data_IF_517672495858
#
_entry.id   IF_517672495858
#
_cell.length_a   1.000
_cell.length_b   1.000
_cell.length_c   1.000
_cell.angle_alpha   90.00
_cell.angle_beta   90.00
_cell.angle_gamma   90.00
#
_symmetry.space_group_name_H-M   'P 1'
#
loop_
_entity.id
_entity.type
_entity.pdbx_description
1 polymer ?
#
# COMPACT_ATOMS: atom_id res chain seq x y z
N UNK A 1 -10.24 19.34 5.64
CA UNK A 1 -10.68 18.88 6.22
C UNK A 1 -11.04 17.91 6.71
N UNK A 2 -10.56 17.61 7.48
CA UNK A 2 -10.41 16.64 8.48
C UNK A 2 -11.87 15.69 8.82
N UNK A 3 -12.98 16.10 8.36
CA UNK A 3 -13.97 15.25 8.46
C UNK A 3 -14.19 14.14 7.53
N UNK A 4 -13.79 14.19 6.42
CA UNK A 4 -14.15 13.82 5.23
C UNK A 4 -13.37 12.45 5.45
N UNK A 5 -11.83 13.09 5.87
CA UNK A 5 -10.67 12.12 6.20
C UNK A 5 -11.21 11.10 7.00
N UNK A 6 -11.53 11.71 8.30
CA UNK A 6 -11.63 11.08 9.46
C UNK A 6 -12.76 9.83 9.30
N UNK A 7 -13.35 9.69 9.02
CA UNK A 7 -14.78 8.88 8.32
C UNK A 7 -13.85 7.78 7.90
N UNK A 8 -12.82 7.54 6.97
CA UNK A 8 -11.94 6.50 5.73
C UNK A 8 -11.10 6.06 6.82
N UNK A 9 -10.51 7.12 8.16
CA UNK A 9 -9.99 6.57 9.37
C UNK A 9 -10.11 5.32 9.93
N UNK A 10 -11.72 5.30 9.98
CA UNK A 10 -12.43 3.81 10.58
C UNK A 10 -12.00 2.59 10.08
N UNK A 11 -10.97 2.77 8.62
CA UNK A 11 -9.98 1.87 8.51
C UNK A 11 -8.97 1.67 9.32
N UNK A 12 -8.71 1.35 10.22
CA UNK A 12 -7.91 2.09 11.59
C UNK A 12 -6.89 0.88 11.39
N UNK A 13 -5.02 1.36 11.90
CA UNK A 13 -4.34 0.64 12.10
C UNK A 13 -4.56 -0.52 12.77
N UNK A 14 -5.47 -0.60 14.32
CA UNK A 14 -5.68 -1.13 15.26
C UNK A 14 -6.20 -2.39 14.36
N UNK A 15 -7.22 -2.09 13.31
CA UNK A 15 -7.63 -3.02 12.99
C UNK A 15 -6.97 -3.91 12.14
N UNK A 16 -5.40 -3.42 11.73
CA UNK A 16 -5.24 -4.47 10.02
C UNK A 16 -4.16 -4.92 11.04
N UNK A 17 -4.06 -6.46 10.73
CA UNK A 17 -2.93 -7.57 11.01
C UNK A 17 -1.77 -7.10 9.98
N UNK A 18 -0.57 -7.11 10.03
CA UNK A 18 0.17 -7.00 9.25
C UNK A 18 1.01 -8.46 9.71
N UNK A 19 0.97 -9.16 8.44
CA UNK A 19 1.71 -10.38 8.69
C UNK A 19 2.77 -10.36 6.86
N UNK A 20 3.95 -9.99 7.54
CA UNK A 20 5.15 -9.69 6.70
C UNK A 20 6.42 -10.08 7.21
N UNK A 21 7.11 -10.82 6.04
CA UNK A 21 8.62 -11.38 5.88
C UNK A 21 10.08 -10.54 5.35
N UNK A 22 9.68 -9.66 4.85
CA UNK A 22 10.61 -9.35 4.46
C UNK A 22 10.67 -7.45 5.60
N UNK A 23 12.74 -7.76 5.65
CA UNK A 23 12.98 -6.65 6.18
C UNK A 23 13.48 -5.68 6.02
N UNK A 24 12.94 -4.27 6.03
CA UNK A 24 13.25 -2.91 5.31
C UNK A 24 11.84 -2.88 4.48
N UNK A 25 11.27 -4.05 4.19
CA UNK A 25 10.39 -3.58 3.39
C UNK A 25 8.67 -3.57 4.44
N UNK A 26 8.96 -4.40 5.38
CA UNK A 26 7.90 -4.37 6.36
C UNK A 26 7.44 -2.84 7.00
N UNK A 27 8.81 -2.24 7.45
CA UNK A 27 8.07 -0.25 7.77
C UNK A 27 7.64 -0.13 7.05
N UNK A 28 8.21 0.03 5.81
CA UNK A 28 7.41 1.00 4.44
C UNK A 28 6.13 0.23 3.96
N UNK A 29 5.54 -0.80 3.81
CA UNK A 29 4.27 -1.15 3.84
C UNK A 29 3.51 -0.81 4.96
N UNK A 30 4.10 -0.83 6.01
CA UNK A 30 3.05 -0.42 7.28
C UNK A 30 3.24 0.96 7.29
N UNK A 31 4.08 1.51 6.86
CA UNK A 31 3.84 3.12 6.92
C UNK A 31 3.02 3.81 5.99
N UNK A 32 3.36 3.11 4.76
CA UNK A 32 2.33 3.11 3.47
C UNK A 32 1.03 3.28 4.31
N UNK A 33 0.05 1.74 4.53
CA UNK A 33 -1.04 1.81 5.24
C UNK A 33 -1.35 3.10 6.14
N UNK A 34 -0.51 2.62 7.22
CA UNK A 34 -0.63 3.68 8.32
C UNK A 34 -1.27 5.40 7.25
N UNK A 35 -0.19 5.61 6.47
CA UNK A 35 -0.68 7.07 6.09
C UNK A 35 -1.91 7.18 5.10
N UNK A 36 -2.08 6.25 4.45
CA UNK A 36 -3.44 5.90 3.96
C UNK A 36 -4.54 6.07 4.61
N UNK A 37 -4.80 5.15 5.77
CA UNK A 37 -5.78 5.39 6.35
C UNK A 37 -6.33 6.37 7.41
N UNK A 38 -4.67 7.07 7.66
CA UNK A 38 -4.94 8.16 8.36
C UNK A 38 -5.21 9.14 7.35
N UNK A 39 -5.73 9.37 6.00
CA UNK A 39 -5.99 10.11 5.02
C UNK A 39 -4.32 11.18 4.58
N UNK A 40 -3.66 10.69 5.35
CA UNK A 40 -2.24 11.07 4.83
C UNK A 40 -1.89 10.73 3.40
N UNK A 41 -2.90 11.07 2.06
CA UNK A 41 -2.65 10.43 1.10
C UNK A 41 -1.30 10.95 0.73
N UNK A 42 -0.81 12.49 0.90
CA UNK A 42 0.30 13.10 0.68
C UNK A 42 1.40 12.22 0.88
N UNK A 43 1.75 11.70 2.21
CA UNK A 43 2.91 11.23 2.71
C UNK A 43 2.74 9.81 2.37
N UNK A 44 1.74 9.09 2.30
CA UNK A 44 2.03 8.03 0.90
C UNK A 44 2.66 8.06 0.06
N UNK A 45 2.21 8.77 -0.89
CA UNK A 45 2.41 9.62 -2.75
C UNK A 45 4.33 9.45 -2.21
N UNK A 46 4.87 9.86 -1.24
CA UNK A 46 6.24 10.77 -1.53
C UNK A 46 6.84 9.22 -0.77
N UNK A 47 6.36 8.18 -0.45
CA UNK A 47 6.46 6.98 -0.15
C UNK A 47 7.01 6.15 -1.46
N UNK A 48 6.62 6.65 -2.97
CA UNK A 48 6.91 6.08 -3.95
C UNK A 48 7.97 6.68 -4.50
N UNK A 49 8.78 6.13 -5.64
CA UNK A 49 9.62 7.08 -6.42
C UNK A 49 9.24 7.80 -7.40
N UNK A 50 10.44 8.89 -7.57
CA UNK A 50 10.13 10.30 -8.86
C UNK A 50 9.93 9.53 -9.88
N UNK A 51 10.48 7.96 -10.51
CA UNK A 51 9.75 6.85 -11.47
C UNK A 51 8.23 7.11 -11.55
N UNK A 52 7.68 6.61 -10.43
CA UNK A 52 6.43 6.54 -10.36
C UNK A 52 5.66 7.71 -10.67
N UNK A 53 5.82 8.57 -9.76
CA UNK A 53 5.38 10.66 -9.43
C UNK A 53 5.44 10.34 -11.18
N UNK A 54 6.16 10.56 -11.61
CA UNK A 54 5.94 10.85 -13.27
C UNK A 54 5.21 10.28 -13.74
N UNK A 55 4.93 8.99 -14.04
CA UNK A 55 3.72 8.86 -14.85
C UNK A 55 2.43 8.39 -13.59
N UNK A 56 2.46 9.01 -12.29
CA UNK A 56 1.13 8.64 -11.69
C UNK A 56 1.10 10.05 -10.96
N UNK A 57 0.04 10.96 -11.58
CA UNK A 57 0.29 12.18 -10.58
C UNK A 57 -0.49 12.03 -9.17
N UNK A 58 -0.36 13.05 -8.83
CA UNK A 58 -1.09 12.62 -7.05
C UNK A 58 -2.85 12.44 -7.22
N UNK A 59 -3.56 13.32 -8.40
CA UNK A 59 -5.29 12.74 -8.56
C UNK A 59 -4.86 11.47 -8.97
N UNK A 60 -4.18 11.09 -9.74
CA UNK A 60 -4.22 9.47 -10.57
C UNK A 60 -4.61 8.68 -9.07
N UNK A 61 -3.30 8.81 -8.57
CA UNK A 61 -2.95 8.17 -6.85
C UNK A 61 -4.17 8.30 -6.28
N UNK A 62 -4.94 9.14 -6.13
CA UNK A 62 -5.83 9.09 -4.90
C UNK A 62 -6.91 8.47 -5.54
N UNK A 63 -7.64 8.49 -6.80
CA UNK A 63 -8.42 7.71 -7.73
C UNK A 63 -7.96 6.40 -7.71
N UNK A 64 -6.64 5.92 -7.82
CA UNK A 64 -6.29 5.03 -7.65
C UNK A 64 -6.72 4.15 -5.98
N UNK A 65 -6.04 4.67 -5.28
CA UNK A 65 -6.70 4.70 -3.75
C UNK A 65 -8.56 4.49 -3.48
N UNK A 66 -8.83 5.07 -4.14
CA UNK A 66 -10.11 5.20 -3.87
C UNK A 66 -11.00 4.18 -4.45
N UNK A 67 -10.40 3.48 -5.73
CA UNK A 67 -10.81 2.76 -6.46
C UNK A 67 -11.00 1.52 -5.44
N UNK A 68 -9.72 0.99 -5.18
CA UNK A 68 -9.29 -0.18 -4.04
C UNK A 68 -10.36 -0.41 -2.84
N UNK A 69 -10.70 0.62 -2.24
CA UNK A 69 -12.26 0.72 -0.91
C UNK A 69 -11.47 0.21 -0.01
N UNK A 70 -10.14 0.75 0.68
CA UNK A 70 -9.59 -0.45 1.31
C UNK A 70 -10.06 -0.33 2.36
N UNK A 71 -11.05 0.89 3.06
CA UNK A 71 -12.03 0.72 4.42
C UNK A 71 -12.72 -0.67 4.02
N UNK A 72 -12.81 -1.33 3.33
CA UNK A 72 -13.54 -2.55 3.32
C UNK A 72 -12.79 -4.32 4.07
N UNK A 73 -11.21 -3.31 4.04
CA UNK A 73 -10.86 -4.61 4.41
C UNK A 73 -10.51 -4.45 5.80
N UNK A 74 -9.86 -5.89 6.34
CA UNK A 74 -9.42 -5.70 8.12
C UNK A 74 -8.15 -6.14 7.94
N UNK A 75 -7.50 -7.09 7.52
CA UNK A 75 -6.16 -7.76 7.34
C UNK A 75 -5.74 -7.83 6.74
N UNK A 76 -3.91 -7.48 7.03
CA UNK A 76 -3.22 -7.59 6.04
C UNK A 76 -2.42 -8.87 5.47
N UNK A 77 -2.17 -9.46 4.76
CA UNK A 77 -1.37 -10.46 4.73
C UNK A 77 -0.11 -10.66 3.27
N UNK A 78 0.91 -10.37 3.51
CA UNK A 78 1.93 -10.50 2.65
C UNK A 78 2.18 -12.05 2.40
N UNK A 79 2.43 -11.49 0.82
CA UNK A 79 3.39 -12.92 0.58
C UNK A 79 5.23 -12.79 0.60
N UNK A 80 5.72 -14.20 0.26
CA UNK A 80 6.96 -14.02 -0.09
C UNK A 80 7.86 -12.98 -0.69
N UNK A 81 8.33 -12.45 -0.67
CA UNK A 81 8.92 -11.46 -1.86
C UNK A 81 10.01 -12.33 -2.49
N UNK A 82 9.87 -11.58 -3.68
CA UNK A 82 10.28 -11.76 -5.08
C UNK A 82 11.38 -11.00 -5.40
N UNK A 83 12.68 -11.77 -5.53
CA UNK A 83 13.73 -10.55 -5.71
C UNK A 83 14.24 -10.90 -7.21
N UNK A 84 14.53 -9.47 -8.04
CA UNK A 84 14.51 -9.95 -9.50
C UNK A 84 15.69 -8.05 -9.62
N UNK A 85 16.53 -8.62 -9.61
CA UNK A 85 17.79 -7.59 -9.97
C UNK A 85 17.77 -6.28 -8.76
N UNK A 86 17.81 -5.67 -9.07
CA UNK A 86 17.63 -4.95 -7.82
C UNK A 86 16.11 -4.22 -7.05
N UNK A 87 14.85 -5.09 -7.60
CA UNK A 87 13.96 -5.21 -7.21
C UNK A 87 13.11 -6.10 -6.28
N UNK A 88 12.38 -5.49 -5.14
CA UNK A 88 11.68 -6.81 -4.68
C UNK A 88 10.31 -6.71 -5.01
N UNK A 89 9.61 -7.63 -5.34
CA UNK A 89 8.30 -8.00 -5.86
C UNK A 89 7.14 -8.54 -4.33
N UNK A 90 6.67 -7.96 -4.30
CA UNK A 90 5.97 -8.72 -3.26
C UNK A 90 4.43 -8.31 -3.32
N UNK A 91 3.68 -9.27 -2.98
CA UNK A 91 1.94 -9.83 -3.31
C UNK A 91 1.52 -9.61 -1.96
N UNK A 92 0.44 -8.78 -1.54
CA UNK A 92 -0.16 -7.90 -0.62
C UNK A 92 -1.63 -8.87 -0.52
N UNK A 93 -1.86 -9.18 -0.11
CA UNK A 93 -3.52 -9.43 -0.03
C UNK A 93 -4.26 -8.96 1.28
N UNK A 94 -5.31 -8.02 0.71
CA UNK A 94 -6.29 -7.40 2.15
C UNK A 94 -7.46 -8.12 2.35
N UNK A 95 -7.65 -8.51 3.31
CA UNK A 95 -9.11 -9.21 3.59
C UNK A 95 -10.07 -8.15 4.27
N UNK A 96 -11.13 -8.67 3.84
CA UNK A 96 -12.27 -8.05 4.86
C UNK A 96 -12.96 -9.07 5.78
N UNK A 97 -13.66 -8.57 6.64
CA UNK A 97 -14.03 -9.86 7.56
C UNK A 97 -15.59 -10.27 6.84
N UNK A 98 -15.86 -10.39 5.61
CA UNK A 98 -16.73 -11.70 4.54
C UNK A 98 -15.63 -12.26 4.13
N UNK A 99 -15.87 -12.80 2.61
CA UNK A 99 -14.92 -13.12 1.79
C UNK A 99 -14.13 -12.48 1.00
N UNK A 100 -14.37 -10.77 0.43
CA UNK A 100 -13.51 -10.43 -0.14
C UNK A 100 -12.16 -10.27 0.29
N UNK A 101 -11.51 -10.39 -0.99
CA UNK A 101 -10.00 -10.36 -0.94
C UNK A 101 -9.80 -9.45 -2.23
N UNK A 102 -8.42 -8.26 -1.79
CA UNK A 102 -8.00 -7.47 -2.61
C UNK A 102 -6.02 -8.03 -2.95
N UNK A 103 -5.69 -8.41 -4.06
CA UNK A 103 -4.25 -9.03 -3.92
C UNK A 103 -3.91 -7.71 -4.92
N UNK A 104 -2.61 -7.13 -4.24
CA UNK A 104 -1.98 -5.74 -5.02
C UNK A 104 -0.59 -6.59 -4.76
N UNK A 105 -0.08 -6.14 -6.25
CA UNK A 105 1.76 -6.39 -6.64
C UNK A 105 2.30 -5.22 -6.34
N UNK A 106 3.30 -4.57 -5.17
CA UNK A 106 4.36 -3.95 -4.86
C UNK A 106 5.17 -4.13 -5.36
N UNK A 107 5.72 -3.44 -6.16
CA UNK A 107 7.32 -3.09 -6.44
C UNK A 107 8.36 -2.29 -6.00
N UNK A 108 9.43 -2.53 -5.14
CA UNK A 108 10.48 -1.96 -4.53
C UNK A 108 11.18 -2.00 -4.78
N UNK A 109 11.91 -0.51 -4.79
CA UNK A 109 13.33 -0.63 -5.39
C UNK A 109 14.28 0.33 -4.05
N UNK A 110 15.45 0.45 -3.81
CA UNK A 110 15.93 0.92 -3.26
C UNK A 110 16.55 1.95 -3.52
N UNK A 111 16.21 3.57 -3.59
CA UNK A 111 17.01 4.68 -3.40
C UNK A 111 17.50 5.55 -2.31
N UNK A 112 18.81 5.73 -2.69
CA UNK A 112 19.49 6.24 -1.53
C UNK A 112 19.60 5.73 -0.34
N UNK A 113 19.60 4.69 -0.03
CA UNK A 113 19.72 3.43 0.95
C UNK A 113 18.00 3.28 1.44
N UNK A 114 17.43 3.97 0.97
CA UNK A 114 15.95 3.59 1.07
C UNK A 114 15.10 2.92 0.25
N UNK A 115 14.29 2.37 1.08
CA UNK A 115 13.10 1.71 -0.01
C UNK A 115 11.97 2.47 -0.25
N UNK A 116 11.32 2.67 -1.88
CA UNK A 116 10.73 3.17 -1.98
C UNK A 116 9.54 2.32 -3.00
N UNK A 117 8.23 2.40 -3.01
CA UNK A 117 7.79 1.93 -4.18
C UNK A 117 7.77 2.18 -4.98
N UNK A 118 8.16 1.45 -6.64
CA UNK A 118 7.80 1.59 -7.57
C UNK A 118 7.00 1.44 -8.58
N UNK A 119 5.63 0.34 -8.00
CA UNK A 119 5.06 0.10 -8.66
C UNK A 119 3.67 -0.30 -7.63
N UNK A 120 2.74 -0.31 -7.86
CA UNK A 120 1.46 -1.14 -6.85
C UNK A 120 0.78 -1.28 -8.18
N UNK A 121 0.13 -2.78 -8.25
CA UNK A 121 -0.51 -3.39 -9.50
C UNK A 121 -1.83 -3.67 -8.99
N UNK A 122 -2.96 -3.59 -8.74
CA UNK A 122 -4.63 -4.50 -8.55
C UNK A 122 -4.08 -5.41 -9.63
N UNK A 123 -3.96 -6.95 -8.57
CA UNK A 123 -4.18 -8.37 -9.18
C UNK A 123 -5.76 -8.57 -9.22
N UNK A 124 -5.51 -9.32 -10.46
CA UNK A 124 -7.44 -10.17 -10.81
C UNK A 124 -7.37 -11.12 -9.43
N UNK A 125 -8.46 -11.07 -8.47
CA UNK A 125 -9.26 -11.94 -7.99
C UNK A 125 -9.24 -13.42 -8.41
N UNK A 126 -8.82 -14.23 -7.59
CA UNK A 126 -8.88 -15.30 -8.50
C UNK A 126 -9.82 -16.05 -7.68
#
# INVERSE_FOLDING_TARGET
>A
MAGAGALLLYWTISALKLVLSARGINPLIKQFFTQVASGQVDGAYLLTTKNYRSHVNRQQFIRFLAGLQLNKYRNLKSGRPRMEDKLIMLTVKLKSDGTEELPLDFTFVKVEEQWRVERITKLAAA
#
